data_IF_369626660289
#
_entry.id   IF_369626660289
#
_cell.length_a   1.000
_cell.length_b   1.000
_cell.length_c   1.000
_cell.angle_alpha   90.00
_cell.angle_beta   90.00
_cell.angle_gamma   90.00
#
_symmetry.space_group_name_H-M   'P 1'
#
loop_
_entity.id
_entity.type
_entity.pdbx_description
1 polymer ?
#
# COMPACT_ATOMS: atom_id res chain seq x y z
N UNK A 1 -17.76 -8.60 13.90
CA UNK A 1 -16.46 -7.94 13.66
C UNK A 1 -15.22 -9.12 13.60
N UNK A 2 -14.77 -9.47 14.58
CA UNK A 2 -13.31 -9.85 14.60
C UNK A 2 -13.01 -11.03 13.49
N UNK A 3 -13.66 -11.32 13.02
CA UNK A 3 -13.70 -12.16 11.56
C UNK A 3 -13.19 -11.61 10.30
N UNK A 4 -13.53 -10.19 10.28
CA UNK A 4 -12.98 -9.76 9.05
C UNK A 4 -11.76 -8.75 9.04
N UNK A 5 -11.50 -8.42 10.41
CA UNK A 5 -9.88 -7.71 10.27
C UNK A 5 -9.11 -9.16 10.68
N UNK A 6 -9.04 -10.22 11.13
CA UNK A 6 -8.21 -11.39 11.24
C UNK A 6 -8.05 -11.84 9.63
N UNK A 7 -9.72 -11.62 8.75
CA UNK A 7 -9.08 -12.19 7.02
C UNK A 7 -8.33 -10.69 6.48
N UNK A 8 -8.78 -9.60 7.07
CA UNK A 8 -7.38 -9.01 6.25
C UNK A 8 -6.12 -9.16 7.02
N UNK A 9 -5.61 -9.12 7.75
CA UNK A 9 -4.09 -9.97 8.29
C UNK A 9 -3.85 -11.02 7.77
N UNK A 10 -4.87 -11.99 7.92
CA UNK A 10 -4.39 -13.30 6.90
C UNK A 10 -4.06 -13.02 5.72
N UNK A 11 -4.78 -12.50 5.01
CA UNK A 11 -4.42 -11.89 3.23
C UNK A 11 -3.35 -11.26 3.20
N UNK A 12 -2.81 -10.44 3.63
CA UNK A 12 -1.47 -9.08 3.83
C UNK A 12 -0.58 -10.38 4.44
N UNK A 13 -0.29 -10.99 5.07
CA UNK A 13 0.54 -11.76 5.50
C UNK A 13 0.86 -13.03 4.30
N UNK A 14 0.08 -13.82 3.67
CA UNK A 14 0.00 -14.40 2.69
C UNK A 14 0.69 -14.31 1.80
N UNK A 15 0.19 -13.02 1.12
CA UNK A 15 0.48 -12.19 -0.09
C UNK A 15 2.44 -11.70 -0.46
N UNK A 16 2.36 -11.41 1.63
CA UNK A 16 4.10 -10.53 1.66
C UNK A 16 4.58 -11.93 1.44
N UNK A 17 4.40 -13.26 2.54
CA UNK A 17 4.75 -14.89 2.16
C UNK A 17 5.19 -14.97 0.93
N UNK A 18 4.62 -14.85 -0.07
CA UNK A 18 4.63 -15.32 -1.47
C UNK A 18 5.58 -14.63 -1.99
N UNK A 19 5.24 -13.04 -1.69
CA UNK A 19 6.70 -12.36 -2.39
C UNK A 19 8.02 -12.28 -2.15
N UNK A 20 8.31 -13.02 -0.70
CA UNK A 20 9.24 -13.52 0.25
C UNK A 20 10.14 -14.10 -0.61
N UNK A 21 8.85 -15.55 -0.91
CA UNK A 21 9.32 -17.12 -1.59
C UNK A 21 9.76 -16.35 -2.88
N UNK A 22 9.50 -15.39 -3.68
CA UNK A 22 10.22 -15.16 -4.98
C UNK A 22 11.15 -13.85 -4.91
N UNK A 23 11.51 -13.90 -3.49
CA UNK A 23 12.86 -12.89 -3.84
C UNK A 23 12.83 -11.65 -4.50
N UNK A 24 11.40 -11.26 -4.22
CA UNK A 24 11.37 -9.68 -4.31
C UNK A 24 11.21 -8.84 -3.67
N UNK A 25 11.25 -7.16 -3.62
CA UNK A 25 11.76 -6.36 -2.50
C UNK A 25 10.22 -6.24 -2.02
N UNK A 26 8.62 -6.23 -2.80
CA UNK A 26 7.69 -5.81 -2.49
C UNK A 26 6.63 -6.42 -3.16
N UNK A 27 5.32 -6.14 -3.40
CA UNK A 27 4.11 -6.56 -3.80
C UNK A 27 3.15 -4.97 -3.83
N UNK A 28 2.82 -4.91 -4.98
CA UNK A 28 1.59 -4.34 -5.08
C UNK A 28 0.39 -4.85 -5.38
N UNK A 29 -0.74 -4.75 -5.08
CA UNK A 29 -1.91 -5.31 -4.73
C UNK A 29 -3.25 -5.10 -4.45
N UNK A 30 -4.53 -5.52 -4.45
CA UNK A 30 -6.18 -4.85 -3.74
C UNK A 30 -6.89 -6.03 -3.51
N UNK A 31 -7.94 -6.29 -3.51
CA UNK A 31 -8.77 -7.67 -3.55
C UNK A 31 -9.57 -7.39 -2.40
N UNK A 32 -8.55 -6.60 -1.30
CA UNK A 32 -9.26 -6.68 0.37
C UNK A 32 -10.28 -5.64 0.59
N UNK A 33 -10.46 -4.40 -0.13
CA UNK A 33 -10.86 -3.20 -0.34
C UNK A 33 -10.13 -2.14 0.48
N UNK A 34 -9.03 -2.33 1.57
CA UNK A 34 -8.36 -1.72 2.43
C UNK A 34 -6.95 -1.52 2.07
N UNK A 35 -6.94 0.17 1.50
CA UNK A 35 -5.88 0.85 1.75
C UNK A 35 -4.45 0.35 2.57
N UNK A 36 -3.56 0.14 2.23
CA UNK A 36 -2.28 -0.69 3.29
C UNK A 36 -1.15 0.12 2.49
N UNK A 37 -0.02 0.76 2.88
CA UNK A 37 1.44 0.49 2.91
C UNK A 37 2.56 0.24 4.03
N UNK A 38 2.95 -0.80 4.03
CA UNK A 38 3.52 -1.20 5.01
C UNK A 38 4.74 -2.22 4.68
N UNK A 39 5.23 -2.29 5.87
CA UNK A 39 6.64 -3.44 5.90
C UNK A 39 5.95 -4.87 6.51
N UNK A 40 6.27 -5.69 5.86
CA UNK A 40 6.02 -7.29 6.43
C UNK A 40 6.92 -8.08 6.36
N UNK A 41 7.86 -8.31 7.10
CA UNK A 41 9.30 -9.15 7.18
C UNK A 41 10.07 -7.91 6.45
N UNK A 42 10.87 -8.52 5.50
CA UNK A 42 11.71 -7.62 4.41
C UNK A 42 10.61 -7.14 3.48
N UNK A 43 9.24 -7.47 3.12
CA UNK A 43 8.40 -7.32 2.17
C UNK A 43 7.96 -5.93 2.05
N UNK A 44 7.92 -5.26 1.18
CA UNK A 44 7.21 -3.61 0.92
C UNK A 44 5.83 -4.04 0.53
N UNK A 45 4.62 -4.16 1.09
CA UNK A 45 3.48 -4.80 1.14
C UNK A 45 2.61 -3.41 0.58
N UNK A 46 1.97 -3.21 -0.32
CA UNK A 46 1.25 -1.63 -0.83
C UNK A 46 0.03 -2.42 -1.39
N UNK A 47 -1.06 -1.98 -0.43
CA UNK A 47 -2.23 -2.52 -1.00
C UNK A 47 -3.55 -1.00 -1.42
N UNK A 48 -4.13 -1.41 -2.59
CA UNK A 48 -4.97 0.43 -2.50
C UNK A 48 -6.39 -0.71 -2.42
N UNK A 49 -7.14 -0.05 -1.94
CA UNK A 49 -8.62 -0.19 -1.31
C UNK A 49 -9.52 0.12 -2.37
N UNK A 50 -10.48 0.34 -2.39
CA UNK A 50 -11.64 0.68 -3.17
C UNK A 50 -11.87 2.31 -3.79
N UNK A 51 -12.76 2.10 -4.94
CA UNK A 51 -13.33 3.45 -5.03
C UNK A 51 -14.89 3.53 -4.30
N UNK A 52 -15.00 3.37 -3.43
CA UNK A 52 -16.44 3.64 -2.86
C UNK A 52 -15.87 4.03 -1.37
N UNK A 53 -15.53 2.77 -0.60
CA UNK A 53 -14.67 3.01 0.78
C UNK A 53 -13.96 4.02 0.99
N UNK A 54 -12.56 3.45 0.45
CA UNK A 54 -11.44 4.49 0.73
C UNK A 54 -10.70 5.46 -0.43
N UNK A 55 -11.51 5.26 -1.89
CA UNK A 55 -11.10 6.41 -2.79
C UNK A 55 -9.50 5.87 -2.87
N UNK A 56 -9.12 5.12 -3.13
CA UNK A 56 -7.43 5.02 -2.76
C UNK A 56 -6.45 4.43 -4.14
N UNK A 57 -5.36 4.85 -4.74
CA UNK A 57 -4.85 4.59 -5.42
C UNK A 57 -3.47 4.24 -5.17
N UNK A 58 -2.37 3.99 -5.97
CA UNK A 58 -0.99 3.51 -5.82
C UNK A 58 0.07 4.25 -7.05
N UNK A 59 0.58 5.00 -6.23
CA UNK A 59 1.57 6.14 -7.50
C UNK A 59 2.75 5.55 -7.72
N UNK A 60 3.83 5.35 -8.24
CA UNK A 60 5.02 5.80 -8.00
C UNK A 60 5.40 6.93 -9.24
N UNK A 61 6.27 8.04 -8.58
CA UNK A 61 6.76 8.56 -8.68
C UNK A 61 8.35 8.43 -9.71
N UNK A 62 8.64 9.85 -10.22
CA UNK A 62 9.55 9.77 -11.15
C UNK A 62 10.97 9.76 -10.53
N UNK A 63 11.06 10.08 -9.11
CA UNK A 63 11.86 9.95 -8.62
C UNK A 63 12.12 8.55 -7.97
N UNK A 64 10.93 7.00 -8.14
CA UNK A 64 11.23 5.92 -7.53
C UNK A 64 10.21 6.17 -6.23
N UNK A 65 9.99 7.21 -5.48
CA UNK A 65 9.17 6.73 -4.24
C UNK A 65 7.48 6.14 -4.87
N UNK A 66 7.15 5.49 -4.50
CA UNK A 66 6.06 4.92 -4.11
C UNK A 66 5.05 5.09 -2.94
N UNK A 67 3.77 5.69 -3.57
CA UNK A 67 2.82 5.91 -2.08
C UNK A 67 1.26 5.71 -2.61
N UNK A 68 0.45 4.87 -1.47
CA UNK A 68 -1.02 4.81 -1.54
C UNK A 68 -1.46 6.43 -1.35
N UNK A 69 -2.54 6.89 -2.19
CA UNK A 69 -2.68 8.44 -2.14
C UNK A 69 -4.26 8.00 -2.07
N UNK A 70 -4.87 9.10 -1.39
CA UNK A 70 -6.38 9.11 -1.35
C UNK A 70 -6.92 9.95 -2.10
N UNK A 71 -8.20 9.81 -3.14
CA UNK A 71 -9.22 10.97 -3.74
C UNK A 71 -9.78 11.66 -2.58
N UNK A 72 -10.75 12.88 -2.88
CA UNK A 72 -11.49 12.94 -2.22
C UNK A 72 -12.03 13.12 -0.54
N UNK A 73 -10.75 12.66 0.35
CA UNK A 73 -10.12 12.47 1.10
C UNK A 73 -9.27 14.08 1.95
N UNK A 74 -10.43 14.92 2.24
CA UNK A 74 -9.65 16.69 2.61
C UNK A 74 -9.20 16.08 3.93
N UNK A 75 -7.81 15.61 4.22
CA UNK A 75 -7.27 15.76 5.05
C UNK A 75 -5.87 15.21 4.75
N UNK A 76 -4.77 16.33 4.85
CA UNK A 76 -3.42 16.74 4.64
C UNK A 76 -2.38 15.51 4.87
N UNK A 77 -1.80 15.07 3.59
CA UNK A 77 -0.46 14.91 3.60
C UNK A 77 0.29 15.92 2.60
N UNK A 78 1.09 16.90 3.15
CA UNK A 78 1.82 17.77 2.42
C UNK A 78 2.98 16.55 2.18
N UNK A 79 3.47 16.34 0.89
CA UNK A 79 4.51 15.49 0.41
C UNK A 79 5.23 17.11 0.13
N UNK A 80 6.88 16.63 1.54
CA UNK A 80 7.72 17.18 1.23
C UNK A 80 7.96 17.65 -0.37
N UNK A 81 8.24 18.61 -1.03
CA UNK A 81 8.98 19.05 -2.23
C UNK A 81 10.45 18.42 -2.68
N UNK A 82 10.66 17.53 -3.71
CA UNK A 82 11.89 17.23 -4.03
C UNK A 82 12.72 18.33 -4.08
N UNK A 83 13.93 17.12 -3.19
CA UNK A 83 15.32 18.12 -3.44
C UNK A 83 15.82 18.00 -4.51
N UNK A 84 16.10 19.53 -5.03
CA UNK A 84 16.76 19.93 -5.99
C UNK A 84 18.27 19.18 -6.22
N UNK A 85 18.33 18.26 -6.92
CA UNK A 85 20.05 17.95 -6.59
C UNK A 85 20.45 19.34 -7.86
N UNK A 86 21.47 19.24 -7.91
CA UNK A 86 22.48 20.40 -8.21
C UNK A 86 22.47 20.13 -10.04
#
# INVERSE_FOLDING_TARGET
VKKAVSFIFDFEDAVAHAAAQRGVDGVVCGHIHSAAARRIGNVRYLNCGDWVDTCSAIVEHFDGRIEVVHWGVHGATASPAPLALP
#
